data_IF_412688051344
#
_entry.id   IF_412688051344
#
_cell.length_a   1.000
_cell.length_b   1.000
_cell.length_c   1.000
_cell.angle_alpha   90.00
_cell.angle_beta   90.00
_cell.angle_gamma   90.00
#
_symmetry.space_group_name_H-M   'P 1'
#
loop_
_entity.id
_entity.type
_entity.pdbx_description
1 polymer ?
#
# COMPACT_ATOMS: atom_id res chain seq x y z
N UNK A 1 -2.13 -5.29 73.20
CA UNK A 1 -1.58 -4.52 72.50
C UNK A 1 -1.94 -5.36 71.20
N UNK A 2 -1.15 -6.33 71.12
CA UNK A 2 -1.18 -6.97 70.16
C UNK A 2 -2.04 -7.58 69.20
N UNK A 3 -3.57 -6.88 68.90
CA UNK A 3 -4.51 -7.24 68.12
C UNK A 3 -4.07 -5.76 67.31
N UNK A 4 -3.85 -5.17 66.98
CA UNK A 4 -3.89 -3.64 66.43
C UNK A 4 -2.68 -3.31 65.86
N UNK A 5 -1.55 -4.06 66.13
CA UNK A 5 -0.40 -4.28 65.42
C UNK A 5 -0.90 -5.66 64.00
N UNK A 6 -1.35 -6.27 64.40
CA UNK A 6 -1.45 -7.42 63.32
C UNK A 6 -2.25 -6.73 62.89
N UNK A 7 -3.55 -6.37 62.95
CA UNK A 7 -4.45 -5.66 61.67
C UNK A 7 -3.90 -4.76 60.81
N UNK A 8 -3.10 -4.09 61.06
CA UNK A 8 -2.21 -2.97 60.59
C UNK A 8 -1.34 -3.91 59.57
N UNK A 9 -0.61 -5.01 59.90
CA UNK A 9 -0.36 -5.39 59.08
C UNK A 9 -0.51 -6.61 58.26
N UNK A 10 -1.92 -7.21 58.22
CA UNK A 10 -2.67 -7.31 57.12
C UNK A 10 -2.98 -6.29 56.39
N UNK A 11 -3.64 -5.61 56.80
CA UNK A 11 -3.71 -4.21 55.87
C UNK A 11 -2.57 -3.72 54.96
N UNK A 12 -1.46 -3.87 55.08
CA UNK A 12 -0.13 -3.57 54.49
C UNK A 12 -0.24 -4.48 53.65
N UNK A 13 -0.04 -6.21 54.40
CA UNK A 13 0.33 -7.18 53.18
C UNK A 13 -0.61 -7.02 51.98
N UNK A 14 -1.87 -6.84 52.49
CA UNK A 14 -3.05 -7.01 51.67
C UNK A 14 -2.46 -5.64 50.64
N UNK A 15 -2.35 -4.54 51.00
CA UNK A 15 -2.12 -3.52 49.91
C UNK A 15 -0.87 -3.92 48.88
N UNK A 16 0.07 -4.53 49.26
CA UNK A 16 1.20 -4.93 48.70
C UNK A 16 1.21 -5.87 47.23
N UNK A 17 0.60 -6.69 48.11
CA UNK A 17 0.04 -8.11 47.03
C UNK A 17 -1.10 -7.53 46.14
N UNK A 18 -2.21 -6.57 46.17
CA UNK A 18 -2.65 -5.92 44.96
C UNK A 18 -1.84 -5.22 44.23
N UNK A 19 -1.16 -4.30 44.48
CA UNK A 19 0.02 -3.65 43.80
C UNK A 19 0.63 -4.40 42.79
N UNK A 20 1.14 -5.85 43.35
CA UNK A 20 2.04 -6.78 42.34
C UNK A 20 0.94 -7.12 41.32
N UNK A 21 -0.15 -7.64 41.70
CA UNK A 21 -1.04 -8.19 41.07
C UNK A 21 -1.46 -6.86 39.70
N UNK A 22 -1.34 -6.14 40.54
CA UNK A 22 -2.31 -4.75 39.59
C UNK A 22 -1.19 -4.83 38.17
N UNK A 23 -0.19 -4.15 38.40
CA UNK A 23 1.61 -4.64 38.15
C UNK A 23 1.38 -5.63 36.85
N UNK A 24 1.28 -7.00 37.62
CA UNK A 24 0.98 -7.81 36.37
C UNK A 24 0.25 -8.29 35.77
N UNK A 25 -0.93 -7.30 35.64
CA UNK A 25 -2.22 -7.04 35.10
C UNK A 25 -1.73 -6.00 33.81
N UNK A 26 -1.04 -4.94 34.39
CA UNK A 26 -0.22 -4.20 33.62
C UNK A 26 0.63 -4.44 32.69
N UNK A 27 1.48 -5.77 32.63
CA UNK A 27 2.64 -6.36 31.75
C UNK A 27 1.86 -7.15 31.25
N UNK A 28 0.68 -8.30 31.32
CA UNK A 28 0.03 -8.93 31.01
C UNK A 28 -1.07 -8.46 29.71
N UNK A 29 -1.44 -7.19 30.20
CA UNK A 29 -2.30 -6.60 29.14
C UNK A 29 -1.84 -6.63 28.02
N UNK A 30 -2.26 -7.52 26.82
CA UNK A 30 -2.00 -7.76 25.60
C UNK A 30 -3.21 -7.55 24.87
N UNK A 31 -3.30 -6.04 24.20
CA UNK A 31 -4.55 -5.70 23.62
C UNK A 31 -4.99 -6.83 23.04
N UNK A 32 -6.27 -7.46 23.26
CA UNK A 32 -6.93 -8.43 22.43
C UNK A 32 -7.74 -7.81 21.94
N UNK A 33 -6.76 -8.03 20.15
CA UNK A 33 -6.91 -7.70 18.77
C UNK A 33 -7.43 -8.92 18.00
N UNK A 34 -8.00 -9.87 18.79
CA UNK A 34 -8.74 -10.85 17.70
C UNK A 34 -9.82 -11.01 17.37
N UNK A 35 -10.64 -9.30 18.66
CA UNK A 35 -11.73 -8.69 18.23
C UNK A 35 -11.92 -7.99 17.09
N UNK A 36 -10.88 -7.42 16.39
CA UNK A 36 -11.01 -6.36 14.95
C UNK A 36 -11.12 -7.33 14.20
N UNK A 37 -10.62 -8.84 13.36
CA UNK A 37 -11.27 -9.45 13.00
C UNK A 37 -12.79 -10.07 12.90
N UNK A 38 -13.46 -9.99 13.45
CA UNK A 38 -14.84 -9.92 13.70
C UNK A 38 -15.88 -9.31 13.44
N UNK A 39 -15.26 -7.64 13.20
CA UNK A 39 -16.38 -6.72 13.37
C UNK A 39 -16.69 -6.47 11.68
N UNK A 40 -15.92 -6.86 10.51
CA UNK A 40 -16.17 -6.60 9.43
C UNK A 40 -17.90 -7.08 8.90
N UNK A 41 -18.69 -7.40 9.57
CA UNK A 41 -19.91 -7.50 9.61
C UNK A 41 -21.04 -5.57 10.37
N UNK A 42 -20.45 -5.22 10.98
CA UNK A 42 -21.33 -3.88 11.32
C UNK A 42 -20.80 -2.58 10.89
N UNK A 43 -20.93 -2.24 9.79
CA UNK A 43 -21.17 -0.51 9.20
C UNK A 43 -20.74 0.53 10.76
N UNK A 44 -19.97 0.54 11.47
CA UNK A 44 -19.55 1.65 12.41
C UNK A 44 -19.00 2.82 11.35
N UNK A 45 -19.97 3.59 11.48
CA UNK A 45 -19.35 5.15 10.68
C UNK A 45 -18.70 5.51 11.86
N UNK A 46 -17.50 5.26 11.51
CA UNK A 46 -16.41 6.25 12.42
C UNK A 46 -16.52 7.67 12.01
N UNK A 47 -16.91 8.56 13.18
CA UNK A 47 -16.94 9.65 12.87
C UNK A 47 -15.68 10.27 13.02
N UNK A 48 -14.66 10.08 11.87
CA UNK A 48 -13.92 10.69 11.30
C UNK A 48 -14.38 12.51 11.67
N UNK A 49 -13.23 13.29 11.56
CA UNK A 49 -13.04 14.77 11.57
C UNK A 49 -13.12 14.99 10.15
N UNK A 50 -14.20 14.81 9.21
CA UNK A 50 -14.23 15.33 7.61
C UNK A 50 -14.60 13.85 7.36
N UNK A 51 -15.67 13.95 6.16
CA UNK A 51 -16.20 12.97 5.07
C UNK A 51 -14.51 11.98 5.26
N UNK A 52 -14.85 10.91 5.69
CA UNK A 52 -14.42 9.66 5.25
C UNK A 52 -14.17 9.76 3.88
N UNK A 53 -12.92 9.25 3.28
CA UNK A 53 -12.09 9.73 1.99
C UNK A 53 -13.06 7.97 1.62
N UNK A 54 -13.72 7.78 1.23
CA UNK A 54 -14.77 6.66 0.70
C UNK A 54 -13.70 6.50 -0.90
N UNK A 55 -13.08 7.13 -1.25
CA UNK A 55 -12.41 7.31 -2.49
C UNK A 55 -11.48 6.62 -2.47
N UNK A 56 -11.59 5.69 -3.47
CA UNK A 56 -10.68 3.90 -3.67
C UNK A 56 -9.51 4.80 -3.87
N UNK A 57 -8.10 3.71 -2.76
CA UNK A 57 -7.04 4.06 -3.01
C UNK A 57 -5.86 4.67 -4.90
N UNK A 58 -6.46 3.90 -5.55
CA UNK A 58 -6.16 4.12 -6.98
C UNK A 58 -6.47 5.26 -7.40
N UNK A 59 -8.01 6.23 -6.56
CA UNK A 59 -8.08 7.93 -7.23
C UNK A 59 -6.85 9.48 -6.20
N UNK A 60 -6.49 8.52 -5.13
CA UNK A 60 -5.13 9.56 -4.57
C UNK A 60 -4.15 8.84 -4.75
N UNK A 61 -3.88 7.47 -5.53
CA UNK A 61 -2.83 7.53 -6.37
C UNK A 61 -2.64 7.45 -7.89
N UNK A 62 -2.70 8.86 -8.03
CA UNK A 62 -2.47 9.45 -9.39
C UNK A 62 -1.38 10.05 -10.44
N UNK A 63 -1.14 9.27 -11.62
CA UNK A 63 0.01 10.33 -12.04
C UNK A 63 0.04 11.31 -12.57
N UNK A 64 0.61 12.09 -12.42
CA UNK A 64 0.77 14.19 -12.40
C UNK A 64 0.51 13.63 -14.17
N UNK A 65 1.33 13.08 -15.07
CA UNK A 65 1.65 12.89 -16.43
C UNK A 65 0.71 11.56 -16.98
N UNK A 66 0.41 11.74 -18.27
CA UNK A 66 -0.02 10.83 -18.89
C UNK A 66 0.49 10.88 -20.68
N UNK A 67 1.13 10.09 -20.98
CA UNK A 67 1.85 10.42 -22.41
C UNK A 67 1.76 9.12 -23.07
N UNK A 68 0.89 9.14 -23.69
CA UNK A 68 0.53 8.04 -24.99
C UNK A 68 1.73 8.24 -26.45
N UNK A 69 2.69 7.30 -26.08
CA UNK A 69 3.56 7.19 -27.86
C UNK A 69 3.23 6.14 -28.78
N UNK A 70 2.95 6.35 -30.11
CA UNK A 70 2.78 5.68 -31.07
C UNK A 70 3.89 6.48 -32.28
N UNK A 71 4.47 5.87 -32.34
CA UNK A 71 6.03 5.74 -33.62
C UNK A 71 6.23 7.39 -32.88
N UNK A 72 6.58 7.93 -33.60
CA UNK A 72 7.29 8.88 -33.29
C UNK A 72 6.39 10.26 -32.85
N UNK A 73 5.18 10.10 -32.64
CA UNK A 73 3.80 10.87 -32.23
C UNK A 73 3.76 10.69 -30.54
N UNK A 74 4.49 11.61 -29.91
CA UNK A 74 3.80 11.96 -28.37
C UNK A 74 2.39 12.50 -28.32
N UNK A 75 1.74 12.21 -27.21
CA UNK A 75 0.34 12.65 -27.05
C UNK A 75 0.19 12.96 -25.40
N UNK A 76 0.53 14.05 -24.79
CA UNK A 76 0.23 13.74 -23.62
C UNK A 76 -1.17 14.11 -23.20
N UNK A 77 -2.03 13.42 -22.33
CA UNK A 77 -3.66 13.64 -21.74
C UNK A 77 -3.70 14.79 -21.05
N UNK A 78 -4.88 15.48 -21.00
CA UNK A 78 -5.30 16.59 -20.05
C UNK A 78 -6.28 15.74 -19.02
N UNK A 79 -6.51 14.90 -19.09
CA UNK A 79 -7.80 14.30 -18.37
C UNK A 79 -7.26 13.00 -17.57
N UNK A 80 -5.81 13.06 -16.99
CA UNK A 80 -4.92 11.99 -16.62
C UNK A 80 -5.78 11.38 -15.75
N UNK A 81 -6.63 11.84 -14.66
CA UNK A 81 -7.64 11.30 -13.39
C UNK A 81 -8.29 9.85 -14.18
N UNK A 82 -9.26 10.41 -15.20
CA UNK A 82 -9.66 10.02 -15.90
C UNK A 82 -9.53 8.73 -16.31
N UNK A 83 -8.21 8.81 -17.30
CA UNK A 83 -6.96 8.05 -18.36
C UNK A 83 -6.91 6.73 -16.79
N UNK A 84 -6.14 7.58 -16.07
CA UNK A 84 -5.94 6.23 -14.45
C UNK A 84 -6.89 5.35 -14.16
N UNK A 85 -8.20 6.35 -13.83
CA UNK A 85 -8.88 5.43 -13.42
C UNK A 85 -9.11 4.42 -14.66
N UNK A 86 -9.82 4.85 -16.02
CA UNK A 86 -10.16 3.59 -17.35
C UNK A 86 -9.05 2.11 -16.78
N UNK A 87 -7.54 2.46 -16.85
CA UNK A 87 -6.10 1.79 -17.03
C UNK A 87 -6.58 0.81 -15.81
N UNK A 88 -6.08 1.72 -14.52
CA UNK A 88 -6.50 0.85 -13.16
C UNK A 88 -7.61 -0.19 -13.07
N UNK A 89 -8.96 0.06 -13.89
CA UNK A 89 -9.79 -0.70 -13.62
C UNK A 89 -10.21 -2.06 -15.21
N UNK A 90 -8.65 -1.65 -15.71
CA UNK A 90 -8.22 -2.86 -17.00
C UNK A 90 -7.44 -3.73 -16.26
N UNK A 91 -6.17 -3.27 -15.32
CA UNK A 91 -5.60 -3.75 -15.00
C UNK A 91 -6.08 -4.39 -13.72
N UNK A 92 -6.75 -3.84 -12.90
CA UNK A 92 -7.27 -4.32 -11.61
C UNK A 92 -7.48 -5.54 -11.54
N UNK A 93 -6.89 -6.65 -10.07
CA UNK A 93 -7.07 -8.03 -10.22
C UNK A 93 -6.43 -9.25 -11.35
N UNK A 94 -5.49 -8.82 -11.99
CA UNK A 94 -5.28 -9.70 -12.97
C UNK A 94 -4.19 -10.61 -12.32
N UNK A 95 -3.77 -11.68 -12.82
CA UNK A 95 -2.62 -12.43 -12.07
C UNK A 95 -1.23 -11.83 -13.13
N UNK A 96 -0.28 -12.27 -12.10
CA UNK A 96 1.35 -11.94 -12.33
C UNK A 96 1.56 -12.91 -12.96
N UNK A 97 2.16 -13.49 -14.02
CA UNK A 97 3.01 -14.79 -14.58
C UNK A 97 3.77 -14.31 -14.39
N UNK A 98 4.87 -13.28 -14.53
CA UNK A 98 6.28 -12.87 -14.31
C UNK A 98 6.29 -11.85 -13.81
N UNK A 99 7.56 -11.87 -13.20
CA UNK A 99 8.22 -10.42 -12.70
C UNK A 99 9.25 -10.76 -12.29
N UNK A 100 10.37 -10.40 -13.20
CA UNK A 100 11.67 -9.87 -13.45
C UNK A 100 12.62 -8.92 -13.37
N UNK A 101 13.62 -8.43 -12.64
CA UNK A 101 14.89 -7.06 -12.70
C UNK A 101 15.13 -7.21 -14.20
N UNK A 102 14.75 -5.72 -14.84
CA UNK A 102 15.81 -5.87 -15.83
C UNK A 102 16.89 -4.43 -15.62
N UNK A 103 18.55 -4.74 -15.47
CA UNK A 103 19.57 -3.82 -15.18
C UNK A 103 19.68 -3.55 -16.81
N UNK A 104 19.98 -2.37 -16.83
CA UNK A 104 20.45 -0.90 -18.20
C UNK A 104 21.58 -0.12 -17.47
N UNK A 105 23.10 -0.46 -17.92
CA UNK A 105 23.92 0.48 -17.17
C UNK A 105 23.79 1.18 -18.72
N UNK A 106 23.49 2.58 -18.07
CA UNK A 106 23.41 3.98 -18.43
C UNK A 106 22.48 4.34 -19.20
N UNK A 107 22.37 3.40 -19.87
CA UNK A 107 20.56 4.13 -21.16
C UNK A 107 19.66 3.24 -20.91
N UNK A 108 18.73 3.39 -20.37
CA UNK A 108 17.05 3.35 -20.36
C UNK A 108 16.57 2.96 -21.58
N UNK A 109 16.86 2.13 -22.34
CA UNK A 109 17.23 1.16 -23.66
C UNK A 109 16.07 -0.09 -23.36
N UNK A 110 14.65 -0.33 -23.35
CA UNK A 110 13.78 -1.42 -23.42
C UNK A 110 13.89 -2.44 -24.68
N UNK A 111 14.64 -2.60 -24.98
CA UNK A 111 14.85 -3.25 -26.48
C UNK A 111 13.08 -4.09 -27.02
N UNK A 112 12.71 -4.33 -26.12
CA UNK A 112 10.94 -5.40 -25.98
C UNK A 112 9.87 -4.62 -25.92
N UNK A 113 10.17 -2.99 -26.01
CA UNK A 113 9.53 -2.03 -25.68
C UNK A 113 8.42 -1.61 -27.23
N UNK A 114 7.35 -2.55 -27.40
CA UNK A 114 6.60 -1.55 -28.75
C UNK A 114 6.66 -0.38 -28.78
N UNK A 115 6.68 0.40 -30.49
CA UNK A 115 6.55 1.98 -30.78
C UNK A 115 5.07 2.26 -29.66
N UNK A 116 3.98 1.76 -29.63
CA UNK A 116 3.08 1.93 -29.16
C UNK A 116 3.19 1.90 -27.49
N UNK A 117 2.91 2.82 -26.85
CA UNK A 117 2.82 2.23 -24.86
C UNK A 117 2.20 3.61 -24.60
N UNK A 118 2.17 3.17 -23.39
CA UNK A 118 2.04 4.28 -22.51
C UNK A 118 2.71 4.84 -21.47
N UNK A 119 2.21 5.97 -20.95
CA UNK A 119 3.87 6.53 -19.86
C UNK A 119 2.82 7.31 -18.73
N UNK A 120 3.14 6.41 -17.82
CA UNK A 120 2.27 7.13 -16.29
C UNK A 120 3.88 7.93 -15.09
N UNK A 121 3.83 8.85 -15.56
CA UNK A 121 4.56 9.75 -14.05
C UNK A 121 4.06 10.26 -13.41
N UNK A 122 4.37 9.68 -11.98
CA UNK A 122 4.08 9.78 -10.69
C UNK A 122 5.38 11.03 -9.70
N UNK A 123 4.41 11.75 -9.28
CA UNK A 123 5.35 12.83 -8.34
C UNK A 123 6.37 12.29 -7.40
N UNK A 124 6.04 10.90 -7.00
CA UNK A 124 6.94 10.28 -6.30
C UNK A 124 7.72 9.20 -6.28
N UNK A 125 8.35 8.89 -5.45
CA UNK A 125 9.03 7.78 -6.12
C UNK A 125 8.21 6.43 -4.78
N UNK A 126 7.63 5.44 -4.90
CA UNK A 126 6.66 4.57 -4.22
C UNK A 126 6.93 3.16 -4.56
N UNK A 127 7.09 2.20 -3.65
CA UNK A 127 6.87 1.50 -3.60
C UNK A 127 6.02 0.63 -4.37
N UNK A 128 6.83 -0.37 -5.15
CA UNK A 128 6.21 -1.45 -6.33
C UNK A 128 5.10 -1.77 -6.02
N UNK A 129 5.20 -2.89 -4.80
CA UNK A 129 4.21 -4.15 -3.97
C UNK A 129 3.32 -2.96 -3.71
N UNK A 130 2.80 -1.91 -2.91
CA UNK A 130 2.37 -0.86 -2.53
C UNK A 130 1.16 -0.57 -3.51
N UNK A 131 1.53 0.03 -4.86
CA UNK A 131 1.10 -0.32 -6.30
C UNK A 131 0.40 -1.49 -6.80
N UNK A 132 1.14 -2.17 -6.68
CA UNK A 132 0.38 -3.72 -7.34
C UNK A 132 -0.61 -4.38 -6.06
N UNK A 133 -0.45 -3.81 -4.66
CA UNK A 133 -1.18 -4.46 -3.84
C UNK A 133 -2.82 -3.67 -3.41
N UNK A 134 -2.22 -2.13 -3.47
CA UNK A 134 -3.07 -1.58 -2.70
C UNK A 134 -3.86 -0.96 -3.82
N UNK A 135 -3.63 -0.55 -4.81
CA UNK A 135 -4.09 0.08 -6.13
C UNK A 135 -4.85 -0.99 -7.48
N UNK A 136 -3.73 -1.94 -7.37
CA UNK A 136 -4.28 -3.23 -8.89
C UNK A 136 -4.63 -3.88 -8.08
N UNK A 137 -4.77 -4.88 -7.01
CA UNK A 137 -5.15 -5.68 -5.52
C UNK A 137 -4.62 -7.00 -6.32
N UNK A 138 -3.43 -6.93 -6.91
CA UNK A 138 -2.58 -8.20 -7.12
C UNK A 138 -1.48 -8.75 -6.36
N UNK A 139 -1.56 -10.17 -6.14
CA UNK A 139 -0.61 -10.60 -5.01
C UNK A 139 0.69 -10.26 -5.31
N UNK A 140 1.11 -9.98 -4.06
CA UNK A 140 2.14 -9.29 -4.09
C UNK A 140 3.90 -10.69 -4.57
N UNK A 141 4.24 -10.71 -5.63
CA UNK A 141 4.79 -11.99 -5.41
C UNK A 141 7.16 -10.59 -5.88
N UNK A 142 6.51 -9.85 -5.86
CA UNK A 142 7.67 -8.66 -6.09
C UNK A 142 7.93 -8.35 -5.10
N UNK A 143 9.43 -7.67 -4.62
CA UNK A 143 9.89 -7.04 -3.10
C UNK A 143 9.81 -5.77 -2.77
N UNK A 144 9.53 -5.64 -1.84
CA UNK A 144 8.94 -3.91 -1.33
C UNK A 144 10.14 -3.11 -1.45
N UNK A 145 11.45 -3.84 -2.08
CA UNK A 145 12.71 -3.21 -1.95
C UNK A 145 12.66 -2.13 -3.58
N UNK A 146 11.66 -2.59 -4.44
CA UNK A 146 11.54 -1.65 -5.77
C UNK A 146 11.05 -0.89 -5.42
N UNK A 147 11.83 0.71 -5.42
CA UNK A 147 10.57 1.92 -5.82
C UNK A 147 10.49 2.37 -7.05
N UNK A 148 9.61 2.95 -7.49
CA UNK A 148 9.16 3.73 -8.97
C UNK A 148 8.44 5.12 -9.05
N UNK A 149 8.65 5.63 -9.83
CA UNK A 149 7.85 6.70 -10.14
C UNK A 149 7.42 7.02 -11.42
N UNK A 150 7.67 5.83 -12.54
CA UNK A 150 7.32 6.15 -13.80
C UNK A 150 7.01 4.60 -13.97
N UNK A 151 5.63 3.91 -14.74
CA UNK A 151 4.85 3.35 -15.38
C UNK A 151 5.32 2.96 -16.87
N UNK A 152 5.87 1.81 -17.71
CA UNK A 152 5.49 1.92 -19.11
C UNK A 152 4.51 0.69 -19.24
N UNK A 153 3.78 1.09 -20.07
CA UNK A 153 2.52 -0.08 -20.65
C UNK A 153 2.29 -0.25 -22.28
N UNK A 154 2.90 -1.71 -22.33
CA UNK A 154 2.79 -1.87 -23.70
C UNK A 154 1.38 -1.85 -23.94
N UNK A 155 1.06 -1.32 -25.45
CA UNK A 155 0.02 -1.34 -25.65
C UNK A 155 -0.26 -2.25 -26.76
N UNK A 156 0.48 -3.00 -27.48
CA UNK A 156 0.54 -3.89 -28.47
C UNK A 156 0.30 -4.95 -28.44
N UNK A 157 0.13 -5.94 -27.08
CA UNK A 157 -0.13 -7.18 -26.68
C UNK A 157 -1.70 -6.82 -26.56
N UNK A 158 -2.34 -8.10 -26.77
CA UNK A 158 -3.91 -8.56 -27.02
C UNK A 158 -4.24 -9.27 -25.79
N UNK A 159 -3.60 -9.97 -25.22
CA UNK A 159 -3.98 -11.00 -24.65
C UNK A 159 -3.11 -10.75 -23.12
N UNK A 160 -1.95 -10.63 -23.09
CA UNK A 160 -1.23 -9.88 -21.50
C UNK A 160 -0.69 -8.49 -21.92
N UNK A 161 -0.63 -7.63 -20.89
CA UNK A 161 -0.08 -6.69 -20.47
C UNK A 161 1.23 -6.33 -19.89
N UNK A 162 2.10 -5.94 -20.04
CA UNK A 162 3.44 -6.02 -19.90
C UNK A 162 3.64 -4.72 -19.36
N UNK A 163 4.55 -4.59 -18.44
CA UNK A 163 4.55 -3.24 -17.80
C UNK A 163 5.73 -3.29 -17.48
N UNK A 164 6.37 -2.03 -17.12
CA UNK A 164 7.64 -1.50 -17.09
C UNK A 164 7.57 -0.61 -15.91
N UNK A 165 8.18 -1.03 -14.47
CA UNK A 165 8.30 0.11 -13.11
C UNK A 165 9.66 0.37 -13.43
N UNK A 166 10.10 1.80 -13.39
CA UNK A 166 10.75 2.51 -13.46
C UNK A 166 11.33 3.39 -12.41
N UNK A 167 12.26 3.26 -11.93
CA UNK A 167 12.93 4.05 -10.61
C UNK A 167 13.54 5.40 -10.88
N UNK A 168 13.29 6.39 -10.26
CA UNK A 168 14.32 7.96 -10.79
C UNK A 168 15.97 7.76 -10.87
N UNK A 169 16.56 6.89 -9.88
CA UNK A 169 17.67 6.67 -10.00
C UNK A 169 18.90 6.19 -11.05
N UNK A 170 17.43 5.86 -12.43
CA UNK A 170 17.84 5.56 -13.48
C UNK A 170 17.45 6.06 -14.75
N UNK A 171 17.00 7.46 -14.82
CA UNK A 171 17.10 8.04 -15.94
C UNK A 171 17.96 8.13 -17.11
#
# INVERSE_FOLDING_TARGET
>A
MRHKEAAKSVILTLLVLMSIVLTYLMWNFSPDLANLESQDNKKTNQNTIGKANSEPMASVISPYQVVYSNDDKFTGALETRTINRNIVKVLKNQEVEDAHEVYHAHNLFIPELSDNFLVLDFAYDMPLSMYLGQVLNMDEKVSNKYEFNRLLIDAEQKDTAVIYAISSDHH
#
